data_IF_895554196108
#
_entry.id   IF_895554196108
#
_cell.length_a   1.000
_cell.length_b   1.000
_cell.length_c   1.000
_cell.angle_alpha   90.00
_cell.angle_beta   90.00
_cell.angle_gamma   90.00
#
_symmetry.space_group_name_H-M   'P 1'
#
loop_
_entity.id
_entity.type
_entity.pdbx_description
1 polymer ?
#
# COMPACT_ATOMS: atom_id res chain seq x y z
N UNK A 1 -17.04 -13.55 4.11
CA UNK A 1 -16.42 -14.07 5.10
C UNK A 1 -15.63 -13.28 5.19
N UNK A 2 -15.54 -12.63 6.99
CA UNK A 2 -14.40 -11.74 7.04
C UNK A 2 -12.75 -12.33 7.00
N UNK A 3 -12.04 -11.43 6.34
CA UNK A 3 -10.56 -11.19 6.26
C UNK A 3 -9.79 -11.93 7.28
N UNK A 4 -9.16 -13.09 7.28
CA UNK A 4 -8.12 -14.04 8.24
C UNK A 4 -7.04 -12.68 8.75
N UNK A 5 -6.90 -11.69 8.07
CA UNK A 5 -5.47 -10.79 8.31
C UNK A 5 -6.18 -9.56 8.93
N UNK A 6 -6.97 -9.54 9.43
CA UNK A 6 -7.61 -8.15 10.05
C UNK A 6 -8.13 -9.13 11.42
N UNK A 7 -7.06 -8.06 12.59
CA UNK A 7 -7.33 -8.83 14.08
C UNK A 7 -8.52 -8.42 14.88
N UNK A 8 -9.29 -8.76 15.46
CA UNK A 8 -10.31 -9.31 16.12
C UNK A 8 -11.01 -7.92 16.64
N UNK A 9 -9.99 -6.85 17.13
CA UNK A 9 -10.20 -5.34 17.79
C UNK A 9 -10.97 -4.58 16.45
N UNK A 10 -9.94 -4.88 15.36
CA UNK A 10 -10.66 -4.12 14.17
C UNK A 10 -12.12 -4.48 13.42
N UNK A 11 -12.13 -5.92 13.72
CA UNK A 11 -13.44 -6.74 13.21
C UNK A 11 -14.96 -6.15 14.39
N UNK A 12 -14.80 -6.20 15.17
CA UNK A 12 -15.43 -5.01 16.39
C UNK A 12 -15.41 -3.91 16.04
N UNK A 13 -14.67 -2.91 15.97
CA UNK A 13 -14.89 -1.67 15.74
C UNK A 13 -15.68 -1.64 14.07
N UNK A 14 -15.33 -2.29 13.45
CA UNK A 14 -16.53 -2.26 12.14
C UNK A 14 -18.06 -2.71 12.53
N UNK A 15 -18.16 -3.63 13.20
CA UNK A 15 -19.39 -4.06 13.67
C UNK A 15 -20.11 -3.79 14.30
N UNK A 16 -19.50 -3.11 15.61
CA UNK A 16 -20.11 -2.28 16.55
C UNK A 16 -20.32 -0.47 16.31
N UNK A 17 -19.43 -0.11 15.65
CA UNK A 17 -19.14 1.63 14.93
C UNK A 17 -19.06 2.32 16.91
N UNK A 18 -18.80 1.96 17.81
CA UNK A 18 -18.50 2.15 18.86
C UNK A 18 -17.92 3.91 18.52
N UNK A 19 -19.24 5.30 19.09
CA UNK A 19 -18.71 6.01 19.07
C UNK A 19 -17.27 6.90 19.55
N UNK A 20 -16.42 5.97 19.76
CA UNK A 20 -15.04 6.43 20.76
C UNK A 20 -13.95 5.68 19.80
N UNK A 21 -14.46 4.67 18.91
CA UNK A 21 -13.17 3.84 17.77
C UNK A 21 -12.98 4.45 17.00
N UNK A 22 -11.75 5.43 16.49
CA UNK A 22 -11.43 6.20 15.22
C UNK A 22 -10.50 4.79 14.82
N UNK A 23 -10.73 4.43 13.54
CA UNK A 23 -9.87 3.76 12.28
C UNK A 23 -8.61 5.28 11.97
N UNK A 24 -7.80 4.29 11.87
CA UNK A 24 -7.05 5.66 11.29
C UNK A 24 -6.33 4.92 10.11
N UNK A 25 -6.50 5.56 9.04
CA UNK A 25 -6.40 4.38 7.45
C UNK A 25 -5.27 5.25 7.11
N UNK A 26 -4.35 4.85 6.99
CA UNK A 26 -2.79 5.40 6.40
C UNK A 26 -2.27 4.36 5.36
N UNK A 27 -1.45 5.34 4.71
CA UNK A 27 -0.65 4.79 3.60
C UNK A 27 0.43 5.04 3.38
N UNK A 28 1.70 4.32 2.77
CA UNK A 28 3.35 4.36 2.50
C UNK A 28 3.00 4.09 1.44
N UNK A 29 3.79 5.34 0.69
CA UNK A 29 4.40 5.20 -0.89
C UNK A 29 5.45 4.87 -1.06
N UNK A 30 5.84 3.54 -1.38
CA UNK A 30 7.98 3.45 -1.83
C UNK A 30 8.28 3.26 -3.04
N UNK A 31 9.40 3.91 -3.45
CA UNK A 31 9.82 3.88 -4.63
C UNK A 31 11.61 3.83 -4.49
N UNK A 32 12.24 3.33 -5.52
CA UNK A 32 13.57 2.96 -5.01
C UNK A 32 14.24 4.65 -5.46
N UNK A 33 13.34 5.71 -6.11
CA UNK A 33 14.22 6.88 -6.19
C UNK A 33 13.79 8.02 -5.06
N UNK A 34 12.96 7.52 -4.18
CA UNK A 34 12.74 8.29 -2.91
C UNK A 34 13.59 8.32 -2.31
N UNK A 35 13.98 9.26 -1.45
CA UNK A 35 14.66 9.59 -0.77
C UNK A 35 14.34 8.84 0.54
N UNK A 36 12.37 9.18 0.72
CA UNK A 36 12.08 8.78 1.90
C UNK A 36 10.83 8.38 1.50
N UNK A 37 9.91 6.96 2.22
CA UNK A 37 9.12 6.97 1.52
C UNK A 37 7.99 7.90 2.39
N UNK A 38 6.74 8.14 1.34
CA UNK A 38 5.50 8.83 1.41
C UNK A 38 4.80 8.64 2.39
N UNK A 39 4.19 8.66 3.42
CA UNK A 39 3.55 8.19 4.63
C UNK A 39 2.57 9.60 4.96
N UNK A 40 1.22 9.09 4.81
CA UNK A 40 0.00 9.60 4.81
C UNK A 40 -1.26 8.99 5.67
N UNK A 41 -1.67 9.56 6.28
CA UNK A 41 -3.06 9.49 7.08
C UNK A 41 -4.36 10.16 6.46
N UNK A 42 -5.27 9.32 6.90
CA UNK A 42 -6.47 10.00 6.36
C UNK A 42 -7.01 10.53 7.65
N UNK A 43 -6.59 11.55 8.11
CA UNK A 43 -6.68 12.81 9.03
C UNK A 43 -6.66 14.41 8.69
N UNK A 44 -6.58 14.82 9.72
CA UNK A 44 -6.44 16.51 9.44
C UNK A 44 -5.00 16.47 10.39
N UNK A 45 -4.80 15.92 11.33
CA UNK A 45 -3.50 15.98 11.98
C UNK A 45 -2.47 14.51 11.73
N UNK A 46 -1.22 14.98 11.96
CA UNK A 46 0.07 13.99 11.93
C UNK A 46 -0.21 13.17 13.05
N UNK A 47 0.24 11.59 12.78
CA UNK A 47 0.03 10.79 13.61
C UNK A 47 1.32 10.03 13.33
N UNK A 48 2.18 9.38 14.91
CA UNK A 48 3.52 8.61 14.91
C UNK A 48 3.13 7.53 15.47
N UNK A 49 3.19 6.85 14.22
CA UNK A 49 2.48 4.92 14.28
C UNK A 49 3.77 4.15 14.29
N UNK A 50 3.31 3.30 15.15
CA UNK A 50 4.82 2.29 14.96
C UNK A 50 4.29 0.94 13.83
N UNK A 51 5.71 0.97 12.81
CA UNK A 51 5.67 -0.07 11.87
C UNK A 51 5.59 -1.50 12.57
N UNK A 52 5.15 -2.79 11.91
CA UNK A 52 5.45 -4.23 11.96
C UNK A 52 6.65 -4.24 11.75
N UNK A 53 7.15 -6.03 12.38
CA UNK A 53 8.42 -6.15 12.10
C UNK A 53 8.81 -6.69 10.99
N UNK A 54 8.15 -6.91 9.95
CA UNK A 54 8.10 -7.13 8.73
C UNK A 54 8.17 -6.00 7.63
N UNK A 55 8.12 -4.55 8.08
CA UNK A 55 8.01 -3.67 7.26
C UNK A 55 9.40 -3.64 6.49
N UNK A 56 9.49 -3.38 4.98
CA UNK A 56 10.85 -2.93 4.58
C UNK A 56 11.64 -2.02 4.75
N UNK A 57 11.39 -0.77 5.47
CA UNK A 57 11.56 0.91 5.81
C UNK A 57 11.36 0.05 6.76
N UNK A 58 12.04 0.87 7.77
CA UNK A 58 12.02 1.31 9.10
C UNK A 58 11.32 0.12 9.78
N UNK A 59 11.66 -1.12 10.18
CA UNK A 59 10.63 -2.25 10.53
C UNK A 59 10.73 -1.50 12.08
N UNK A 60 9.75 -1.65 12.65
CA UNK A 60 9.63 -1.44 14.67
C UNK A 60 9.53 -0.45 15.00
N UNK A 61 9.90 0.46 13.90
CA UNK A 61 9.80 1.98 14.20
C UNK A 61 8.79 2.76 14.21
N UNK A 62 9.13 3.66 14.94
CA UNK A 62 8.08 5.03 15.16
C UNK A 62 8.47 6.00 13.92
N UNK A 63 7.15 5.64 13.46
CA UNK A 63 7.38 7.26 12.12
C UNK A 63 6.22 8.01 11.66
N UNK A 64 6.24 9.29 11.07
CA UNK A 64 5.63 10.30 11.14
C UNK A 64 4.42 9.85 9.81
N UNK A 65 3.28 9.54 9.57
CA UNK A 65 2.61 9.67 9.19
C UNK A 65 1.74 11.10 9.13
N UNK A 66 1.91 11.60 7.78
CA UNK A 66 1.28 13.37 7.56
C UNK A 66 -0.16 13.45 7.32
N UNK A 67 -0.75 14.16 8.05
CA UNK A 67 -2.28 14.40 8.20
C UNK A 67 -2.91 14.53 6.86
N UNK A 68 -3.68 14.09 5.60
CA UNK A 68 -4.11 13.99 4.77
C UNK A 68 -5.11 13.80 4.08
N UNK A 69 -6.07 14.31 3.65
CA UNK A 69 -7.27 14.07 2.78
C UNK A 69 -6.83 13.36 1.70
N UNK A 70 -7.21 12.00 1.65
CA UNK A 70 -7.70 11.21 0.58
C UNK A 70 -8.85 9.93 0.54
N UNK A 71 -9.29 9.72 0.05
CA UNK A 71 -10.05 8.94 -0.82
C UNK A 71 -9.51 7.40 -1.05
N UNK A 72 -10.11 5.98 -0.28
CA UNK A 72 -9.33 4.89 -1.25
C UNK A 72 -10.64 4.25 -1.27
N UNK A 73 -10.76 3.22 -2.17
CA UNK A 73 -11.60 1.87 -1.91
C UNK A 73 -10.44 0.95 -2.21
N UNK A 74 -10.50 -0.03 -1.03
CA UNK A 74 -10.31 -1.16 -1.08
C UNK A 74 -10.59 -2.26 -2.02
N UNK A 75 -9.66 -3.26 -3.05
CA UNK A 75 -9.67 -4.47 -3.23
C UNK A 75 -10.98 -5.22 -2.79
N UNK A 76 -12.28 -5.12 -3.79
CA UNK A 76 -13.21 -5.98 -3.59
C UNK A 76 -12.81 -7.83 -4.09
N UNK A 77 -13.29 -8.75 -3.11
CA UNK A 77 -12.58 -9.97 -3.32
C UNK A 77 -13.85 -10.23 -4.01
N UNK A 78 -13.37 -10.16 -5.60
CA UNK A 78 -14.36 -11.13 -6.48
C UNK A 78 -13.55 -12.24 -7.19
N UNK A 79 -14.52 -13.09 -7.63
CA UNK A 79 -14.10 -14.31 -8.25
C UNK A 79 -13.62 -14.30 -9.88
N UNK A 80 -13.83 -12.86 -10.06
CA UNK A 80 -13.56 -12.27 -11.43
C UNK A 80 -12.60 -12.10 -12.21
N UNK A 81 -12.11 -10.68 -11.34
CA UNK A 81 -11.56 -9.77 -11.93
C UNK A 81 -10.09 -9.40 -11.30
N UNK A 82 -9.12 -8.58 -11.50
CA UNK A 82 -7.98 -8.27 -10.51
C UNK A 82 -8.63 -7.38 -10.00
N UNK A 83 -8.40 -7.69 -8.56
CA UNK A 83 -8.91 -6.79 -7.53
C UNK A 83 -7.97 -5.59 -7.70
N UNK A 84 -8.63 -4.34 -7.66
CA UNK A 84 -8.18 -3.12 -8.04
C UNK A 84 -8.59 -2.19 -6.93
N UNK A 85 -7.02 -2.03 -6.39
CA UNK A 85 -7.12 -0.43 -5.46
C UNK A 85 -7.17 0.55 -6.14
N UNK A 86 -8.32 1.60 -5.71
CA UNK A 86 -8.66 2.53 -6.04
C UNK A 86 -8.02 4.03 -5.06
N UNK A 87 -6.84 4.94 -5.77
CA UNK A 87 -6.81 6.18 -4.71
C UNK A 87 -7.12 7.51 -5.20
N UNK A 88 -7.45 8.23 -4.36
CA UNK A 88 -8.08 9.59 -5.46
C UNK A 88 -7.23 10.43 -4.15
N UNK A 89 -6.41 11.40 -4.38
CA UNK A 89 -5.84 12.09 -3.28
C UNK A 89 -6.40 14.14 -3.99
N UNK A 90 -6.80 14.50 -3.08
CA UNK A 90 -6.83 15.97 -3.61
C UNK A 90 -6.00 17.09 -3.36
N UNK A 91 -5.78 18.40 -3.85
CA UNK A 91 -4.86 19.26 -3.17
C UNK A 91 -3.25 18.78 -2.51
N UNK A 92 -2.58 17.95 -3.63
CA UNK A 92 -1.22 17.08 -3.42
C UNK A 92 -0.34 18.14 -3.24
N UNK A 93 0.83 18.15 -2.21
CA UNK A 93 1.49 19.21 -1.93
C UNK A 93 2.37 19.21 -3.36
N UNK A 94 3.20 20.05 -3.49
CA UNK A 94 4.42 20.42 -4.35
C UNK A 94 5.98 18.98 -4.41
N UNK A 95 5.81 18.68 -3.03
CA UNK A 95 6.62 17.56 -2.68
C UNK A 95 6.45 16.20 -3.07
N UNK A 96 4.85 15.50 -2.85
CA UNK A 96 4.55 14.67 -3.19
C UNK A 96 4.56 14.74 -5.15
N UNK A 97 3.93 15.62 -5.61
CA UNK A 97 4.02 15.88 -6.75
C UNK A 97 5.33 15.38 -7.52
N UNK A 98 6.37 16.26 -7.06
CA UNK A 98 7.41 16.02 -7.66
C UNK A 98 8.02 14.71 -7.15
N UNK A 99 7.77 13.87 -6.17
CA UNK A 99 8.04 12.85 -6.17
C UNK A 99 7.57 11.72 -7.22
N UNK A 100 6.29 12.12 -7.10
CA UNK A 100 5.15 11.41 -7.79
C UNK A 100 6.25 11.94 -10.00
N UNK A 101 6.86 12.49 -9.86
CA UNK A 101 7.33 12.71 -11.27
C UNK A 101 8.56 12.19 -11.38
N UNK A 102 9.38 12.07 -10.30
CA UNK A 102 10.71 11.31 -10.35
C UNK A 102 10.25 9.88 -10.27
N UNK A 103 9.26 9.21 -10.09
CA UNK A 103 8.47 7.58 -10.14
C UNK A 103 8.38 7.64 -11.79
N UNK A 104 7.67 8.36 -11.98
CA UNK A 104 7.20 8.33 -13.22
C UNK A 104 8.11 8.03 -14.94
N UNK A 105 9.28 8.87 -14.40
CA UNK A 105 10.27 8.53 -15.38
C UNK A 105 11.22 7.22 -15.01
N UNK A 106 11.11 6.60 -13.88
CA UNK A 106 11.54 4.92 -13.72
C UNK A 106 10.92 4.28 -14.12
N UNK A 107 11.66 2.71 -14.88
CA UNK A 107 10.73 1.97 -14.73
C UNK A 107 10.46 0.92 -13.66
N UNK A 108 11.06 1.40 -12.49
CA UNK A 108 10.12 0.59 -11.27
C UNK A 108 8.91 0.89 -11.14
N UNK A 109 8.50 0.28 -10.66
CA UNK A 109 6.56 0.73 -9.85
C UNK A 109 6.34 1.08 -8.44
N UNK A 110 5.94 1.90 -8.39
CA UNK A 110 5.64 2.34 -6.77
C UNK A 110 4.90 1.35 -6.14
N UNK A 111 5.10 1.09 -5.07
CA UNK A 111 4.41 0.26 -3.78
C UNK A 111 3.55 1.05 -3.28
N UNK A 112 2.48 0.53 -2.81
CA UNK A 112 1.54 1.43 -1.40
C UNK A 112 1.06 0.07 -0.76
N UNK A 113 1.28 0.25 0.28
CA UNK A 113 1.12 -0.26 1.90
C UNK A 113 0.31 0.68 2.36
N UNK A 114 -0.91 -0.60 2.59
CA UNK A 114 -2.10 0.31 3.50
C UNK A 114 -2.02 -0.26 4.88
N UNK A 115 -2.07 0.52 5.64
CA UNK A 115 -2.10 0.10 7.16
C UNK A 115 -3.22 0.15 8.30
N UNK A 116 -4.40 -0.08 8.27
CA UNK A 116 -5.37 0.14 9.50
C UNK A 116 -4.88 0.85 10.75
N UNK A 117 -5.01 1.79 11.38
CA UNK A 117 -4.78 1.53 13.30
C UNK A 117 -6.04 2.04 13.66
N UNK A 118 -5.51 1.77 14.93
CA UNK A 118 -6.80 2.16 16.28
C UNK A 118 -6.16 3.51 16.39
N UNK A 119 -6.71 4.53 16.84
CA UNK A 119 -6.62 5.72 17.31
C UNK A 119 -5.88 5.39 18.37
N UNK A 120 -7.19 4.75 19.49
CA UNK A 120 -6.25 3.91 20.75
C UNK A 120 -5.27 3.21 20.67
N UNK A 121 -4.42 2.94 20.15
CA UNK A 121 -3.42 2.32 19.69
C UNK A 121 -2.64 2.43 18.76
N UNK A 122 -1.96 3.18 18.65
CA UNK A 122 -0.50 3.20 17.48
C UNK A 122 0.23 2.67 17.19
N UNK A 123 0.59 1.53 18.28
CA UNK A 123 1.66 0.47 19.16
C UNK A 123 2.01 -0.50 17.35
N UNK A 124 0.93 -0.88 16.51
CA UNK A 124 0.86 -2.06 15.70
C UNK A 124 0.00 -1.30 14.72
N UNK A 125 -0.14 -1.75 13.64
CA UNK A 125 -1.01 -1.96 12.73
C UNK A 125 -2.35 -3.23 12.89
N UNK A 126 -3.41 -2.87 12.68
CA UNK A 126 -4.67 -4.05 12.80
C UNK A 126 -4.63 -4.71 11.95
N UNK A 127 -3.72 -4.74 10.39
CA UNK A 127 -4.16 -6.16 9.51
C UNK A 127 -2.06 -6.37 9.60
N UNK A 128 -2.16 -8.02 10.10
CA UNK A 128 -1.33 -8.32 9.29
C UNK A 128 -1.01 -9.98 8.65
N UNK A 129 -0.58 -9.66 7.63
CA UNK A 129 0.43 -8.95 6.78
C UNK A 129 -1.06 -7.57 6.38
N UNK A 130 0.13 -6.56 6.07
CA UNK A 130 -0.20 -5.02 6.28
C UNK A 130 -1.06 -5.21 4.13
N UNK A 131 -1.58 -4.45 3.20
CA UNK A 131 -2.20 -5.12 1.86
C UNK A 131 -1.19 -3.89 1.49
N UNK A 132 -0.34 -4.73 0.45
CA UNK A 132 0.45 -4.14 -0.21
C UNK A 132 0.43 -4.60 -1.35
N UNK A 133 0.66 -3.40 -2.67
CA UNK A 133 0.07 -3.10 -3.54
C UNK A 133 0.49 -2.57 -4.61
N UNK A 134 0.84 -2.57 -5.93
CA UNK A 134 1.80 -1.96 -7.24
C UNK A 134 0.64 -1.01 -7.52
N UNK A 135 1.31 0.20 -7.64
CA UNK A 135 0.38 1.21 -8.65
C UNK A 135 0.42 0.92 -9.85
N UNK A 136 -0.31 1.00 -10.51
CA UNK A 136 -0.55 0.65 -12.41
C UNK A 136 -1.00 1.73 -13.22
N UNK A 137 -1.67 2.79 -12.72
CA UNK A 137 -2.12 3.34 -12.99
C UNK A 137 -1.79 5.34 -12.50
N UNK A 138 -1.22 6.37 -12.78
CA UNK A 138 -1.27 7.63 -12.04
C UNK A 138 -1.46 8.03 -13.04
N UNK A 139 -2.63 9.28 -12.92
CA UNK A 139 -3.56 10.20 -13.71
C UNK A 139 -2.97 11.76 -12.46
N UNK A 140 -2.49 12.37 -13.01
CA UNK A 140 -2.30 13.96 -12.17
C UNK A 140 -3.04 14.94 -12.82
N UNK A 141 -3.52 15.45 -12.31
CA UNK A 141 -4.04 17.05 -12.80
C UNK A 141 -3.79 17.93 -11.96
N UNK A 142 -3.52 19.46 -11.66
CA UNK A 142 -3.37 20.55 -11.15
C UNK A 142 -3.46 20.37 -9.62
N UNK A 143 -4.98 19.79 -9.45
CA UNK A 143 -5.36 19.70 -7.91
C UNK A 143 -5.77 17.86 -7.92
N UNK A 144 -5.54 17.17 -8.25
CA UNK A 144 -6.30 15.44 -8.14
C UNK A 144 -5.08 14.67 -8.56
N UNK A 145 -4.22 14.12 -8.01
CA UNK A 145 -3.68 12.38 -7.94
C UNK A 145 -4.68 11.59 -7.86
N UNK A 146 -4.87 10.86 -8.86
CA UNK A 146 -6.40 9.49 -9.44
C UNK A 146 -5.15 8.23 -9.44
N UNK A 147 -5.15 7.18 -8.62
CA UNK A 147 -4.17 6.50 -8.91
C UNK A 147 -4.39 4.86 -8.91
N UNK A 148 -4.42 4.31 -9.84
CA UNK A 148 -4.71 2.64 -9.65
C UNK A 148 -4.01 1.72 -9.33
N UNK A 149 -4.09 0.55 -8.47
CA UNK A 149 -3.19 -0.35 -8.29
C UNK A 149 -3.47 -1.61 -7.54
N UNK A 150 -2.66 -2.67 -8.42
CA UNK A 150 -3.49 -3.96 -8.20
C UNK A 150 -2.70 -5.08 -7.15
N UNK A 151 -2.78 -6.28 -6.79
CA UNK A 151 -1.69 -7.33 -6.59
C UNK A 151 -0.95 -6.98 -7.28
N UNK A 152 0.56 -7.25 -7.15
CA UNK A 152 1.22 -7.48 -8.26
C UNK A 152 0.92 -8.66 -9.84
N UNK A 153 1.26 -8.54 -10.33
CA UNK A 153 1.14 -9.44 -11.72
C UNK A 153 1.42 -11.30 -11.47
N UNK A 154 0.18 -11.00 -10.78
CA UNK A 154 0.55 -12.70 -10.16
C UNK A 154 -0.16 -13.87 -11.57
N UNK A 155 -0.32 -12.79 -12.53
CA UNK A 155 -1.43 -13.87 -13.51
C UNK A 155 -0.34 -13.66 -14.71
N UNK A 156 0.85 -12.60 -14.83
CA UNK A 156 1.34 -12.80 -16.02
C UNK A 156 3.48 -13.17 -15.24
N UNK A 157 2.89 -13.74 -13.93
CA UNK A 157 4.43 -14.41 -13.30
C UNK A 157 4.52 -16.07 -14.09
N UNK A 158 5.36 -15.86 -14.87
CA UNK A 158 6.04 -16.98 -15.35
C UNK A 158 5.72 -18.28 -14.61
N UNK A 159 5.20 -19.84 -14.87
CA UNK A 159 5.06 -20.49 -13.57
C UNK A 159 5.28 -21.89 -15.44
N UNK A 160 6.47 -22.62 -14.66
CA UNK A 160 7.16 -22.50 -13.88
C UNK A 160 8.65 -21.49 -13.96
N UNK A 161 9.31 -20.80 -12.37
CA UNK A 161 9.99 -19.39 -13.29
C UNK A 161 10.90 -20.08 -13.13
N UNK A 162 11.38 -21.05 -13.12
CA UNK A 162 12.67 -21.92 -13.58
C UNK A 162 12.55 -22.18 -15.00
N UNK A 163 13.23 -21.35 -16.00
CA UNK A 163 13.32 -21.77 -17.76
C UNK A 163 14.11 -22.71 -17.53
N UNK A 164 14.44 -23.88 -18.74
CA UNK A 164 15.23 -24.75 -19.15
C UNK A 164 16.20 -24.22 -19.67
N UNK A 165 17.46 -23.47 -19.31
CA UNK A 165 17.94 -23.07 -20.27
C UNK A 165 19.41 -24.55 -20.64
N UNK A 166 20.14 -24.25 -21.70
CA UNK A 166 20.96 -25.28 -22.11
C UNK A 166 22.43 -24.89 -21.36
N UNK A 167 22.75 -23.88 -20.45
CA UNK A 167 23.64 -23.57 -19.55
C UNK A 167 23.06 -23.79 -18.00
N UNK A 168 22.29 -24.02 -18.32
CA UNK A 168 21.86 -24.40 -16.31
C UNK A 168 21.36 -26.33 -16.57
N UNK A 169 21.26 -26.05 -17.98
CA UNK A 169 21.04 -28.23 -18.16
C UNK A 169 21.76 -28.16 -19.26
N UNK A 170 22.95 -28.38 -19.29
CA UNK A 170 24.25 -29.53 -20.23
C UNK A 170 23.27 -30.44 -21.14
N UNK A 171 22.69 -31.65 -20.21
CA UNK A 171 22.23 -32.46 -20.98
C UNK A 171 20.90 -31.90 -22.07
N UNK A 172 20.39 -30.81 -21.99
CA UNK A 172 19.87 -30.45 -23.35
C UNK A 172 20.41 -30.20 -24.55
N UNK A 173 21.22 -30.49 -24.72
CA UNK A 173 22.09 -30.09 -26.04
C UNK A 173 22.73 -31.36 -26.50
N UNK A 174 22.00 -32.16 -27.59
CA UNK A 174 22.23 -33.18 -28.32
C UNK A 174 22.91 -32.57 -29.28
#
# INVERSE_FOLDING_TARGET
MPDPSLEQALKEAYSSAPAGEVILHTLEFRHSNFTVPIRVVLDHADHLLKLEASAPIDPSSYVNFIGFVFDFKLPEVQSSATPEFFILMDNVSREIEDSLALAAASPYKVEVTYRPYLLIDPTKPQMDPPLTVTLTHVEADDFRVTARASYGDAANKAFPSQLYTASRFPGLIR
#
